data_IF_309244177252
#
_entry.id   IF_309244177252
#
_cell.length_a   1.000
_cell.length_b   1.000
_cell.length_c   1.000
_cell.angle_alpha   90.00
_cell.angle_beta   90.00
_cell.angle_gamma   90.00
#
_symmetry.space_group_name_H-M   'P 1'
#
loop_
_entity.id
_entity.type
_entity.pdbx_description
1 polymer ?
#
# COMPACT_ATOMS: atom_id res chain seq x y z
N UNK A 1 -3.02 -14.59 50.97
CA UNK A 1 -2.09 -13.58 50.53
C UNK A 1 -1.43 -13.25 49.16
N UNK A 2 -1.96 -14.08 48.21
CA UNK A 2 -2.23 -13.50 47.11
C UNK A 2 -2.53 -12.08 46.31
N UNK A 3 -4.07 -12.05 47.16
CA UNK A 3 -4.68 -11.24 46.44
C UNK A 3 -3.86 -9.34 46.40
N UNK A 4 -3.50 -8.96 48.05
CA UNK A 4 -2.30 -7.58 48.30
C UNK A 4 -1.38 -7.95 47.15
N UNK A 5 -0.74 -8.86 47.25
CA UNK A 5 0.61 -9.28 46.18
C UNK A 5 0.26 -8.41 44.72
N UNK A 6 -1.01 -8.71 44.35
CA UNK A 6 -1.47 -8.23 42.83
C UNK A 6 -1.42 -7.31 42.63
N UNK A 7 -2.77 -6.41 43.51
CA UNK A 7 -2.71 -5.11 43.73
C UNK A 7 -1.64 -4.01 44.01
N UNK A 8 -0.86 -4.41 44.10
CA UNK A 8 0.53 -4.29 44.71
C UNK A 8 1.48 -4.03 43.49
N UNK A 9 1.24 -5.48 42.43
CA UNK A 9 1.78 -5.55 41.24
C UNK A 9 1.26 -4.35 39.80
N UNK A 10 0.04 -4.58 39.76
CA UNK A 10 -0.70 -3.97 38.98
C UNK A 10 -0.77 -2.11 38.73
N UNK A 11 -0.46 -1.73 40.61
CA UNK A 11 -0.70 -0.58 40.83
C UNK A 11 1.03 0.17 40.33
N UNK A 12 1.99 -0.71 40.72
CA UNK A 12 3.38 -0.39 40.31
C UNK A 12 3.19 -0.20 38.81
N UNK A 13 3.23 -1.16 38.52
CA UNK A 13 2.83 -1.16 36.85
C UNK A 13 2.33 0.10 36.45
N UNK A 14 0.80 1.02 36.69
CA UNK A 14 0.15 1.51 36.16
C UNK A 14 1.30 2.66 36.64
N UNK A 15 1.59 2.64 37.69
CA UNK A 15 2.86 4.12 38.14
C UNK A 15 4.13 4.20 36.64
N UNK A 16 4.29 3.30 36.61
CA UNK A 16 5.89 3.18 35.66
C UNK A 16 5.32 3.40 34.50
N UNK A 17 4.11 2.82 33.98
CA UNK A 17 3.66 3.22 31.92
C UNK A 17 3.12 4.60 32.38
N UNK A 18 2.59 5.03 33.54
CA UNK A 18 1.68 6.65 33.15
C UNK A 18 2.99 7.63 33.73
N UNK A 19 4.47 7.56 33.72
CA UNK A 19 5.62 8.10 34.16
C UNK A 19 5.95 9.11 33.00
N UNK A 20 5.65 10.46 32.81
CA UNK A 20 5.58 10.93 31.20
C UNK A 20 7.22 10.74 31.13
N UNK A 21 8.46 10.46 31.72
CA UNK A 21 9.95 10.31 30.91
C UNK A 21 9.39 8.75 30.05
N UNK A 22 8.45 7.82 30.92
CA UNK A 22 8.60 6.64 29.85
C UNK A 22 8.04 6.30 28.74
N UNK A 23 7.31 7.83 28.33
CA UNK A 23 6.24 7.46 27.02
C UNK A 23 6.38 8.71 26.24
N UNK A 24 7.35 10.01 26.90
CA UNK A 24 7.55 11.14 26.41
C UNK A 24 7.34 10.98 24.37
N UNK A 25 8.56 10.39 24.05
CA UNK A 25 8.52 9.78 22.81
C UNK A 25 7.79 9.03 22.32
N UNK A 26 6.73 8.36 22.57
CA UNK A 26 5.72 7.75 21.86
C UNK A 26 4.17 8.16 21.90
N UNK A 27 4.11 9.23 22.82
CA UNK A 27 2.70 10.00 23.17
C UNK A 27 2.81 10.74 22.35
N UNK A 28 1.36 10.38 21.39
CA UNK A 28 0.69 11.59 20.27
C UNK A 28 -0.67 12.13 21.30
N UNK A 29 0.15 13.88 21.41
CA UNK A 29 -0.96 14.80 21.66
C UNK A 29 -1.93 14.72 20.52
N UNK A 30 -3.11 14.27 20.70
CA UNK A 30 -4.12 14.98 19.98
C UNK A 30 -5.22 15.77 20.27
N UNK A 31 -6.08 16.66 19.78
CA UNK A 31 -6.86 17.35 19.88
C UNK A 31 -8.48 16.41 20.51
N UNK A 32 -9.01 17.42 21.22
CA UNK A 32 -10.22 16.55 21.68
C UNK A 32 -11.15 16.23 20.95
N UNK A 33 -11.49 14.87 20.33
CA UNK A 33 -12.46 14.52 19.34
C UNK A 33 -12.27 14.53 18.03
N UNK A 34 -10.49 14.38 17.67
CA UNK A 34 -9.74 13.96 16.69
C UNK A 34 -9.83 12.59 16.59
N UNK A 35 -10.29 12.07 15.33
CA UNK A 35 -10.50 10.94 15.04
C UNK A 35 -9.20 10.12 14.33
N UNK A 36 -8.31 9.25 14.69
CA UNK A 36 -7.07 8.18 14.33
C UNK A 36 -7.15 7.63 12.99
N UNK A 37 -6.76 7.95 12.28
CA UNK A 37 -6.85 6.54 10.83
C UNK A 37 -7.42 4.89 11.23
N UNK A 38 -8.27 4.28 10.87
CA UNK A 38 -8.68 2.67 11.19
C UNK A 38 -8.31 2.38 10.71
N UNK A 39 -7.37 1.62 10.89
CA UNK A 39 -7.65 0.10 10.06
C UNK A 39 -8.79 -0.76 9.58
N UNK A 40 -9.49 -0.37 10.45
CA UNK A 40 -11.08 -1.18 10.07
C UNK A 40 -11.61 -0.74 9.44
N UNK A 41 -11.47 0.18 9.06
CA UNK A 41 -12.37 1.33 8.20
C UNK A 41 -11.65 1.67 6.68
N UNK A 42 -10.27 1.41 6.60
CA UNK A 42 -9.98 0.72 5.75
C UNK A 42 -10.03 -0.11 4.77
N UNK A 43 -10.28 -1.39 5.68
CA UNK A 43 -10.57 -2.32 5.11
C UNK A 43 -11.46 -2.40 4.42
N UNK A 44 -12.49 -1.84 4.92
CA UNK A 44 -14.06 -1.10 4.24
C UNK A 44 -13.95 -0.48 3.23
N UNK A 45 -12.90 0.21 3.15
CA UNK A 45 -12.43 1.32 1.89
C UNK A 45 -12.69 0.39 0.73
N UNK A 46 -11.07 -0.38 1.03
CA UNK A 46 -10.77 -1.21 0.11
C UNK A 46 -11.39 -2.18 -0.46
N UNK A 47 -12.58 -3.49 0.47
CA UNK A 47 -13.24 -3.60 -0.13
C UNK A 47 -14.46 -3.10 -0.91
N UNK A 48 -14.82 -2.08 -0.60
CA UNK A 48 -15.98 -0.72 -1.31
C UNK A 48 -15.23 -0.85 -2.63
N UNK A 49 -13.83 -0.24 -2.87
CA UNK A 49 -12.95 -0.30 -4.02
C UNK A 49 -13.15 -1.59 -4.85
N UNK A 50 -12.75 -2.78 -3.99
CA UNK A 50 -12.86 -3.81 -5.10
C UNK A 50 -14.40 -4.29 -5.58
N UNK A 51 -15.56 -4.03 -5.07
CA UNK A 51 -16.49 -3.99 -5.50
C UNK A 51 -17.27 -3.03 -6.26
N UNK A 52 -16.67 -1.60 -6.59
CA UNK A 52 -16.89 -1.04 -7.62
C UNK A 52 -15.60 -1.45 -8.79
N UNK A 53 -14.80 -1.94 -8.52
CA UNK A 53 -14.01 -2.26 -9.83
C UNK A 53 -13.55 -3.44 -10.36
N UNK A 54 -14.58 -4.69 -9.73
CA UNK A 54 -14.76 -5.89 -9.94
C UNK A 54 -16.63 -6.04 -10.10
N UNK A 55 -17.24 -5.65 -10.34
CA UNK A 55 -18.62 -5.71 -9.98
C UNK A 55 -19.30 -7.45 -10.47
N UNK A 56 -19.67 -7.69 -9.35
CA UNK A 56 -20.18 -8.82 -9.50
C UNK A 56 -19.15 -10.22 -8.99
N UNK A 57 -17.90 -9.88 -8.51
CA UNK A 57 -16.29 -10.79 -8.20
C UNK A 57 -17.19 -10.22 -6.72
N UNK A 58 -16.94 -8.88 -6.21
CA UNK A 58 -17.01 -8.61 -4.84
C UNK A 58 -18.38 -7.67 -4.62
N UNK A 59 -18.79 -7.79 -2.90
CA UNK A 59 -19.58 -7.41 -2.11
C UNK A 59 -20.75 -8.76 -2.06
N UNK A 60 -21.57 -7.71 -1.53
CA UNK A 60 -22.77 -8.83 -1.20
C UNK A 60 -24.21 -9.08 -2.06
N UNK A 61 -24.23 -8.25 -3.32
CA UNK A 61 -25.36 -7.94 -4.01
C UNK A 61 -25.13 -8.97 -5.38
N UNK A 62 -26.47 -9.15 -5.85
CA UNK A 62 -26.19 -10.04 -7.00
C UNK A 62 -26.63 -9.03 -8.41
N UNK A 63 -25.79 -8.60 -8.43
CA UNK A 63 -25.60 -7.59 -9.71
C UNK A 63 -25.63 -7.92 -10.84
N UNK A 64 -26.62 -7.83 -11.99
CA UNK A 64 -27.28 -7.18 -13.34
C UNK A 64 -26.87 -6.19 -14.12
N UNK A 65 -27.40 -6.49 -15.66
CA UNK A 65 -26.58 -5.48 -16.08
C UNK A 65 -27.40 -4.48 -15.95
N UNK A 66 -28.96 -4.41 -15.25
CA UNK A 66 -30.10 -3.16 -14.90
C UNK A 66 -29.62 -2.77 -13.65
N UNK A 67 -29.02 -3.28 -12.50
CA UNK A 67 -28.82 -2.83 -11.49
C UNK A 67 -27.31 -2.19 -11.29
N UNK A 68 -26.35 -2.40 -12.36
CA UNK A 68 -24.94 -2.34 -11.69
C UNK A 68 -24.71 -0.63 -11.79
N UNK A 69 -25.31 0.31 -12.36
CA UNK A 69 -25.74 1.67 -12.11
C UNK A 69 -25.86 1.94 -10.79
N UNK A 70 -26.76 1.23 -10.16
CA UNK A 70 -27.24 2.05 -9.06
C UNK A 70 -26.19 1.33 -7.84
N UNK A 71 -26.34 -0.15 -7.67
CA UNK A 71 -25.29 -0.58 -7.07
C UNK A 71 -23.95 0.40 -6.76
N UNK A 72 -23.32 0.79 -8.25
CA UNK A 72 -21.83 1.49 -8.45
C UNK A 72 -21.99 2.99 -7.58
N UNK A 73 -23.39 3.74 -7.85
CA UNK A 73 -23.73 5.19 -7.13
C UNK A 73 -23.61 4.29 -6.12
N UNK A 74 -24.43 3.86 -4.97
CA UNK A 74 -24.30 3.73 -3.63
C UNK A 74 -22.94 3.63 -3.37
N UNK A 75 -22.21 2.34 -4.07
CA UNK A 75 -20.76 2.42 -3.43
C UNK A 75 -19.98 3.65 -3.26
N UNK A 76 -19.73 3.82 -4.88
CA UNK A 76 -18.88 5.17 -4.43
C UNK A 76 -19.49 6.24 -3.86
N UNK A 77 -20.72 6.77 -2.94
CA UNK A 77 -20.80 7.48 -2.38
C UNK A 77 -20.61 7.19 -0.90
N UNK A 78 -20.74 5.67 -0.14
CA UNK A 78 -20.14 5.19 0.75
C UNK A 78 -18.57 5.21 0.65
N UNK A 79 -18.38 5.09 -0.28
CA UNK A 79 -16.96 4.96 -0.42
C UNK A 79 -16.31 6.76 -0.35
N UNK A 80 -16.54 7.62 -0.59
CA UNK A 80 -16.64 9.21 -0.98
C UNK A 80 -16.79 9.43 0.88
N UNK A 81 -17.66 9.12 1.40
CA UNK A 81 -18.26 9.18 2.56
C UNK A 81 -16.73 8.50 3.97
N UNK A 82 -16.77 7.60 3.56
CA UNK A 82 -15.64 6.87 4.34
C UNK A 82 -14.18 7.35 4.43
N UNK A 83 -13.92 7.88 3.01
CA UNK A 83 -12.51 8.33 2.40
C UNK A 83 -12.35 9.53 3.15
N UNK A 84 -13.17 10.47 3.28
CA UNK A 84 -13.34 11.71 3.28
C UNK A 84 -12.62 11.76 4.96
N UNK A 85 -13.09 10.98 5.68
CA UNK A 85 -13.16 10.71 6.93
C UNK A 85 -12.12 10.32 7.55
N UNK A 86 -11.40 9.21 6.71
CA UNK A 86 -9.93 8.59 6.86
C UNK A 86 -8.81 9.50 6.15
N UNK A 87 -8.67 10.48 5.35
CA UNK A 87 -8.43 11.26 4.99
C UNK A 87 -8.15 12.24 6.17
N UNK A 88 -9.07 13.19 5.94
CA UNK A 88 -9.26 13.76 7.32
C UNK A 88 -8.06 13.38 8.94
N UNK A 89 -8.68 12.09 9.49
CA UNK A 89 -8.20 11.78 10.22
C UNK A 89 -6.59 11.44 10.01
N UNK A 90 -6.30 11.43 9.00
CA UNK A 90 -4.53 10.92 8.27
C UNK A 90 -3.97 12.47 8.01
N UNK A 91 -4.86 13.52 7.85
CA UNK A 91 -4.14 14.80 7.48
C UNK A 91 -3.64 15.61 8.94
N UNK A 92 -5.14 15.52 9.87
CA UNK A 92 -5.23 15.67 11.47
C UNK A 92 -3.33 14.99 12.25
N UNK A 93 -3.56 13.94 12.01
CA UNK A 93 -2.36 13.19 12.27
C UNK A 93 -0.93 13.63 12.15
N UNK A 94 -1.23 14.11 10.54
CA UNK A 94 0.19 14.67 10.19
C UNK A 94 0.77 15.33 10.65
N UNK A 95 -0.18 16.65 10.74
CA UNK A 95 0.05 17.94 11.47
C UNK A 95 0.30 17.89 12.68
N UNK A 96 1.22 17.89 13.92
CA UNK A 96 1.85 17.93 14.47
C UNK A 96 1.91 19.29 14.87
N UNK A 97 1.84 20.31 14.12
CA UNK A 97 2.27 21.75 14.33
C UNK A 97 1.06 22.60 14.26
N UNK A 98 0.21 22.43 13.98
CA UNK A 98 -0.89 23.08 13.64
C UNK A 98 -1.97 22.89 14.99
N UNK A 99 -1.85 23.16 15.95
CA UNK A 99 -2.43 23.97 16.74
C UNK A 99 -3.93 25.30 16.64
N UNK A 100 -3.29 25.70 15.09
CA UNK A 100 -4.16 26.82 14.80
C UNK A 100 -5.22 26.49 13.03
N UNK A 101 -4.69 25.63 12.34
CA UNK A 101 -5.81 25.42 11.32
C UNK A 101 -7.33 25.05 11.54
N UNK A 102 -7.66 26.02 10.61
CA UNK A 102 -9.63 26.00 10.90
C UNK A 102 -9.88 24.92 10.46
N UNK A 103 -10.64 23.23 11.26
CA UNK A 103 -11.31 22.29 11.04
C UNK A 103 -11.98 22.63 9.59
N UNK A 104 -12.66 23.56 9.16
CA UNK A 104 -13.36 23.48 7.57
C UNK A 104 -12.42 23.70 7.27
N UNK A 105 -11.40 23.97 6.43
CA UNK A 105 -9.79 24.08 5.67
C UNK A 105 -9.61 22.54 5.14
N UNK A 106 -9.18 21.51 7.07
CA UNK A 106 -8.99 20.47 6.75
C UNK A 106 -9.88 19.46 6.33
N UNK A 107 -11.31 19.67 6.51
CA UNK A 107 -12.08 18.75 6.01
C UNK A 107 -12.73 19.39 4.31
N UNK A 108 -12.42 20.21 4.15
CA UNK A 108 -12.74 20.36 2.61
C UNK A 108 -11.31 20.01 1.64
N UNK A 109 -10.15 19.93 2.31
CA UNK A 109 -8.94 19.53 1.62
C UNK A 109 -9.24 17.85 1.49
N UNK A 110 -9.61 17.47 2.20
CA UNK A 110 -10.00 15.86 2.70
C UNK A 110 -11.42 15.36 1.70
N UNK A 111 -12.33 16.61 1.58
CA UNK A 111 -13.33 16.05 0.47
C UNK A 111 -12.65 16.39 -1.07
N UNK A 112 -11.73 16.96 -1.04
CA UNK A 112 -11.23 17.25 -2.42
C UNK A 112 -10.58 16.27 -3.39
N UNK A 113 -9.89 15.80 -1.82
CA UNK A 113 -8.68 14.39 -2.24
C UNK A 113 -9.71 13.69 -2.75
N UNK A 114 -10.99 13.14 -1.70
CA UNK A 114 -11.37 12.06 -2.31
C UNK A 114 -12.20 12.14 -3.38
N UNK A 115 -12.49 13.28 -3.76
CA UNK A 115 -13.12 13.23 -4.93
C UNK A 115 -12.08 13.44 -6.20
N UNK A 116 -11.23 13.98 -5.93
CA UNK A 116 -9.64 13.46 -7.06
C UNK A 116 -9.65 12.01 -7.05
N UNK A 117 -9.38 11.08 -6.09
CA UNK A 117 -8.96 9.45 -5.95
C UNK A 117 -10.28 9.43 -6.51
N UNK A 118 -11.73 9.04 -6.43
CA UNK A 118 -12.51 8.61 -6.81
C UNK A 118 -12.72 8.94 -8.44
N UNK A 119 -12.26 10.07 -9.18
CA UNK A 119 -12.38 10.39 -10.06
C UNK A 119 -10.93 8.95 -10.97
N UNK A 120 -10.30 8.58 -10.11
CA UNK A 120 -8.98 7.49 -11.02
C UNK A 120 -9.77 6.49 -10.77
N UNK A 121 -10.55 6.10 -10.46
CA UNK A 121 -11.56 4.75 -10.05
C UNK A 121 -11.75 3.98 -11.78
N UNK A 122 -12.02 4.75 -12.64
CA UNK A 122 -11.87 3.99 -14.02
C UNK A 122 -10.59 4.21 -14.49
N UNK A 123 -9.69 4.72 -14.41
CA UNK A 123 -8.02 4.27 -14.63
C UNK A 123 -7.43 3.20 -13.98
N UNK A 124 -7.72 3.09 -12.39
CA UNK A 124 -7.18 1.88 -11.89
C UNK A 124 -7.94 0.67 -12.55
N UNK A 125 -8.86 0.60 -12.69
CA UNK A 125 -9.58 -0.70 -13.43
C UNK A 125 -8.94 -0.90 -14.44
N UNK A 126 -8.72 -0.24 -15.67
CA UNK A 126 -8.29 -0.41 -16.57
C UNK A 126 -7.00 -1.00 -16.35
N UNK A 127 -5.89 -1.04 -15.31
CA UNK A 127 -4.95 -1.11 -15.41
C UNK A 127 -5.04 -2.57 -14.10
N UNK A 128 -6.03 -2.27 -13.42
CA UNK A 128 -6.12 -3.70 -13.56
C UNK A 128 -6.60 -5.02 -14.07
N UNK A 129 -7.41 -4.41 -15.07
CA UNK A 129 -7.88 -5.28 -15.99
C UNK A 129 -6.58 -5.88 -16.87
N UNK A 130 -6.03 -5.14 -17.15
CA UNK A 130 -4.24 -5.71 -17.99
C UNK A 130 -3.28 -6.33 -17.04
N UNK A 131 -3.27 -6.35 -15.86
CA UNK A 131 -2.76 -7.30 -14.39
C UNK A 131 -3.23 -8.25 -14.72
N UNK A 132 -5.02 -8.27 -14.56
CA UNK A 132 -5.23 -9.95 -14.75
C UNK A 132 -5.04 -10.60 -16.02
N UNK A 133 -4.51 -10.06 -16.88
CA UNK A 133 -4.89 -10.34 -18.08
C UNK A 133 -3.24 -11.31 -18.21
N UNK A 134 -2.13 -9.76 -17.82
CA UNK A 134 -0.67 -10.61 -17.51
C UNK A 134 -0.56 -11.75 -17.07
N UNK A 135 -1.50 -12.30 -15.64
CA UNK A 135 -1.28 -13.30 -14.44
C UNK A 135 -1.90 -14.34 -15.23
N UNK A 136 -3.21 -14.01 -15.93
CA UNK A 136 -3.68 -15.16 -16.70
C UNK A 136 -2.91 -15.54 -17.72
N UNK A 137 -2.19 -14.88 -18.54
CA UNK A 137 -1.50 -15.22 -19.83
C UNK A 137 -0.33 -16.27 -19.15
N UNK A 138 0.25 -15.72 -18.19
CA UNK A 138 1.69 -15.84 -17.60
C UNK A 138 1.50 -17.44 -17.22
N UNK A 139 0.32 -17.76 -16.43
CA UNK A 139 0.27 -18.76 -15.60
C UNK A 139 -0.54 -19.96 -16.48
N UNK A 140 -0.16 -20.59 -16.78
CA UNK A 140 -0.64 -22.12 -18.06
C UNK A 140 -1.35 -22.90 -16.74
N UNK A 141 -1.91 -23.15 -14.87
CA UNK A 141 -2.60 -23.08 -14.37
C UNK A 141 -3.82 -22.65 -13.70
N UNK A 142 -3.77 -21.45 -14.66
CA UNK A 142 -5.27 -20.43 -14.33
C UNK A 142 -6.42 -21.02 -15.10
N UNK A 143 -6.97 -21.12 -14.88
CA UNK A 143 -8.26 -21.87 -15.77
C UNK A 143 -9.16 -20.61 -16.31
N UNK A 144 -8.88 -19.73 -15.51
CA UNK A 144 -9.89 -18.31 -16.44
C UNK A 144 -9.53 -17.08 -15.58
N UNK A 145 -9.77 -16.06 -16.12
CA UNK A 145 -9.30 -14.48 -15.37
C UNK A 145 -10.16 -14.42 -13.79
N UNK A 146 -11.40 -15.08 -13.90
CA UNK A 146 -12.27 -15.04 -12.34
C UNK A 146 -11.36 -15.39 -11.31
N UNK A 147 -10.59 -16.75 -11.74
CA UNK A 147 -9.05 -17.84 -10.52
C UNK A 147 -8.67 -16.46 -10.39
N UNK A 148 -8.19 -15.95 -11.45
CA UNK A 148 -6.96 -14.87 -10.85
C UNK A 148 -7.59 -13.48 -9.87
N UNK A 149 -8.86 -12.92 -10.32
CA UNK A 149 -9.20 -12.28 -9.72
C UNK A 149 -9.51 -12.38 -8.25
N UNK A 150 -10.05 -13.66 -7.90
CA UNK A 150 -10.33 -14.20 -6.61
C UNK A 150 -9.30 -15.05 -5.80
N UNK A 151 -8.28 -15.72 -6.36
CA UNK A 151 -7.81 -16.45 -5.65
C UNK A 151 -5.76 -15.99 -5.39
N UNK A 152 -5.54 -15.18 -6.75
CA UNK A 152 -3.75 -15.21 -6.37
C UNK A 152 -4.21 -13.84 -5.60
N UNK A 153 -2.62 -14.35 -4.64
CA UNK A 153 -2.40 -13.64 -3.82
C UNK A 153 -1.41 -11.96 -4.49
N UNK A 154 -0.57 -12.76 -5.61
CA UNK A 154 -0.30 -11.22 -6.51
C UNK A 154 -0.71 -10.14 -6.93
N UNK A 155 -1.89 -10.58 -7.51
CA UNK A 155 -3.32 -9.85 -7.82
C UNK A 155 -3.53 -8.70 -6.55
N UNK A 156 -4.23 -9.76 -5.82
CA UNK A 156 -4.38 -8.88 -4.41
C UNK A 156 -4.08 -8.36 -3.99
N UNK A 157 -2.23 -7.98 -4.14
CA UNK A 157 -1.54 -7.50 -3.46
C UNK A 157 -0.75 -5.72 -4.46
N UNK A 158 -1.17 -6.56 -5.65
CA UNK A 158 -1.04 -5.16 -7.00
C UNK A 158 -2.47 -4.62 -6.84
N UNK A 159 -3.16 -5.02 -6.64
CA UNK A 159 -4.67 -3.97 -6.39
C UNK A 159 -4.93 -3.47 -5.24
N UNK A 160 -4.31 -3.47 -4.21
CA UNK A 160 -3.90 -2.68 -2.89
C UNK A 160 -3.04 -1.39 -3.85
N UNK A 161 -1.81 -1.76 -4.07
CA UNK A 161 -0.93 -0.90 -4.41
C UNK A 161 -1.38 -0.36 -5.12
N UNK A 162 -2.22 -0.43 -6.35
CA UNK A 162 -2.85 0.70 -7.01
C UNK A 162 -3.66 1.73 -6.54
N UNK A 163 -4.84 1.17 -5.71
CA UNK A 163 -5.37 2.19 -4.63
C UNK A 163 -4.62 2.89 -4.09
N UNK A 164 -3.75 2.34 -3.15
CA UNK A 164 -2.50 3.26 -2.39
C UNK A 164 -1.60 4.08 -3.20
N UNK A 165 -1.36 3.44 -4.34
CA UNK A 165 -0.34 4.66 -5.11
C UNK A 165 -1.25 5.72 -5.87
N UNK A 166 -2.44 6.20 -5.44
CA UNK A 166 -3.21 6.94 -6.06
C UNK A 166 -3.02 7.77 -5.18
N UNK A 167 -3.73 7.14 -4.15
CA UNK A 167 -3.56 8.14 -2.36
C UNK A 167 -2.35 8.85 -2.20
N UNK A 168 -1.20 7.88 -2.80
CA UNK A 168 -0.11 8.55 -2.34
C UNK A 168 0.59 9.53 -3.31
N UNK A 169 0.19 9.60 -4.18
CA UNK A 169 -0.06 10.86 -5.34
C UNK A 169 -0.57 11.81 -5.05
N UNK A 170 -1.64 11.94 -4.40
CA UNK A 170 -2.48 12.80 -4.09
C UNK A 170 -1.98 13.26 -2.19
N UNK A 171 -0.97 12.98 -1.82
CA UNK A 171 -0.05 13.72 -0.87
C UNK A 171 -1.00 12.97 0.42
N UNK A 172 -1.87 12.01 0.20
CA UNK A 172 -2.16 11.54 1.97
C UNK A 172 -1.31 10.70 2.80
N UNK A 173 -1.20 11.36 3.95
CA UNK A 173 -0.28 10.70 4.88
C UNK A 173 -0.60 9.71 5.40
N UNK A 174 0.14 8.58 5.69
CA UNK A 174 0.25 7.02 6.52
C UNK A 174 -0.64 6.20 5.69
N UNK A 175 -1.66 6.66 5.06
CA UNK A 175 -3.35 5.72 4.77
C UNK A 175 -2.99 5.01 3.54
N UNK A 176 -1.82 5.57 2.51
CA UNK A 176 -1.28 4.83 1.43
C UNK A 176 -0.45 3.26 2.35
N UNK A 177 0.14 3.56 2.78
CA UNK A 177 1.08 2.78 3.60
C UNK A 177 0.15 2.01 4.57
N UNK A 178 -0.83 2.16 5.37
CA UNK A 178 -1.41 1.02 5.82
C UNK A 178 -2.16 0.71 4.69
N UNK A 179 -2.87 0.75 3.59
CA UNK A 179 -3.43 -0.29 2.78
C UNK A 179 -1.99 -1.09 2.34
N UNK A 180 -0.87 -1.03 1.94
CA UNK A 180 -0.10 -1.80 1.22
C UNK A 180 0.63 -2.80 2.56
N UNK A 181 0.23 -2.02 3.65
CA UNK A 181 0.53 -3.32 4.76
C UNK A 181 -0.28 -4.42 5.49
N UNK A 182 -1.21 -3.52 4.93
CA UNK A 182 -2.65 -5.11 4.81
C UNK A 182 -2.47 -6.02 3.81
N UNK A 183 -2.08 -5.47 2.53
CA UNK A 183 -1.73 -6.62 1.87
C UNK A 183 -0.76 -7.28 2.14
N UNK A 184 0.54 -7.25 2.11
CA UNK A 184 1.13 -7.42 2.68
C UNK A 184 1.40 -8.81 4.04
N UNK A 185 0.65 -8.43 4.97
CA UNK A 185 0.17 -8.66 6.40
C UNK A 185 -0.51 -10.25 6.04
N UNK A 186 -1.26 -10.08 4.54
CA UNK A 186 -2.61 -11.11 4.20
C UNK A 186 -1.49 -11.97 2.82
N UNK A 187 -0.75 -11.36 2.16
CA UNK A 187 0.11 -12.34 1.03
C UNK A 187 1.18 -12.28 1.28
N UNK A 188 2.09 -11.82 2.33
CA UNK A 188 3.61 -11.32 2.83
C UNK A 188 4.03 -11.13 1.31
N UNK A 189 3.63 -10.22 0.29
CA UNK A 189 3.94 -9.23 -0.64
C UNK A 189 3.89 -7.62 -0.23
N UNK A 190 5.33 -7.54 -0.12
CA UNK A 190 5.40 -5.72 0.25
C UNK A 190 5.87 -4.55 -0.71
N UNK A 191 4.73 -4.11 -1.01
CA UNK A 191 5.05 -3.10 -2.34
C UNK A 191 4.72 -1.72 -1.56
N UNK A 192 5.74 -1.09 -1.49
CA UNK A 192 5.59 0.47 -1.23
C UNK A 192 5.10 1.12 -2.18
N UNK A 193 3.73 2.14 -1.76
CA UNK A 193 2.73 2.96 -2.39
C UNK A 193 3.43 4.21 -3.07
N UNK A 194 4.72 4.32 -3.04
CA UNK A 194 5.93 4.98 -4.13
C UNK A 194 6.23 4.82 -5.07
N UNK A 195 6.36 3.29 -5.26
CA UNK A 195 6.94 2.54 -6.21
C UNK A 195 6.00 3.10 -7.67
N UNK A 196 6.63 3.27 -8.56
CA UNK A 196 6.25 3.25 -9.91
C UNK A 196 6.15 1.91 -11.21
N UNK A 197 4.74 1.30 -11.22
CA UNK A 197 4.48 0.34 -12.32
C UNK A 197 3.53 0.67 -13.23
N UNK A 198 4.34 0.11 -14.06
CA UNK A 198 3.43 -0.08 -15.47
C UNK A 198 2.29 -0.88 -15.89
N UNK A 199 2.06 -0.92 -16.63
CA UNK A 199 0.60 -2.31 -17.20
C UNK A 199 1.01 -3.23 -17.20
N UNK A 200 0.22 -4.47 -17.55
CA UNK A 200 0.23 -5.47 -17.57
C UNK A 200 1.48 -6.33 -16.57
N UNK A 201 1.39 -5.71 -15.39
CA UNK A 201 2.59 -6.46 -13.88
C UNK A 201 1.91 -7.48 -13.76
N UNK A 202 2.51 -8.79 -13.47
CA UNK A 202 2.16 -9.72 -12.29
C UNK A 202 3.31 -10.39 -11.72
N UNK A 203 2.79 -10.64 -10.53
CA UNK A 203 3.72 -11.18 -9.65
C UNK A 203 3.12 -12.64 -9.37
N UNK A 204 3.91 -13.82 -9.32
CA UNK A 204 4.15 -15.37 -9.41
C UNK A 204 4.27 -16.00 -8.07
N UNK A 205 2.88 -16.35 -7.52
CA UNK A 205 3.07 -16.97 -5.99
C UNK A 205 3.32 -15.53 -5.18
N UNK A 206 4.49 -15.09 -4.86
CA UNK A 206 4.91 -13.98 -4.48
C UNK A 206 4.82 -13.52 -3.33
N UNK A 207 5.07 -14.60 -1.93
CA UNK A 207 5.08 -15.05 -1.03
C UNK A 207 6.83 -14.71 -0.98
N UNK A 208 7.22 -13.11 0.46
CA UNK A 208 8.38 -13.02 0.74
C UNK A 208 8.97 -11.65 -0.77
N UNK A 209 7.95 -11.42 -1.98
CA UNK A 209 8.22 -10.29 -2.77
C UNK A 209 8.38 -9.00 -1.89
N UNK A 210 9.28 -8.33 -2.11
CA UNK A 210 9.75 -6.71 -1.55
C UNK A 210 9.97 -5.37 -2.93
N UNK A 211 9.17 -4.78 -3.20
CA UNK A 211 9.06 -3.72 -3.94
C UNK A 211 9.48 -2.38 -3.00
N UNK A 212 10.43 -1.81 -3.15
CA UNK A 212 10.88 -0.61 -2.55
C UNK A 212 10.98 0.45 -3.10
N UNK A 213 10.18 1.58 -2.36
CA UNK A 213 9.90 2.97 -2.44
C UNK A 213 9.72 3.76 -3.92
N UNK A 214 10.87 3.76 -4.45
CA UNK A 214 11.17 4.59 -5.84
C UNK A 214 12.10 3.68 -6.14
N UNK A 215 11.25 2.49 -6.70
CA UNK A 215 11.62 1.34 -7.44
C UNK A 215 11.00 1.85 -8.60
N UNK A 216 11.07 1.32 -10.38
CA UNK A 216 10.57 1.86 -11.34
C UNK A 216 10.45 0.83 -12.35
N UNK A 217 9.07 -0.17 -12.31
CA UNK A 217 8.89 -0.70 -13.10
C UNK A 217 8.04 -0.44 -14.70
N UNK A 218 8.51 -0.91 -15.45
CA UNK A 218 7.80 -1.00 -16.78
C UNK A 218 7.00 -2.04 -17.22
N UNK A 219 6.22 -2.21 -18.38
CA UNK A 219 5.44 -2.52 -18.70
C UNK A 219 5.53 -3.96 -18.98
N UNK A 220 4.49 -4.89 -18.96
CA UNK A 220 4.88 -6.41 -18.87
C UNK A 220 6.13 -7.07 -18.07
N UNK A 221 6.16 -6.87 -17.00
CA UNK A 221 6.85 -6.76 -16.25
C UNK A 221 7.02 -8.36 -15.33
N UNK A 222 7.66 -9.37 -15.36
CA UNK A 222 6.85 -10.42 -14.19
C UNK A 222 7.87 -10.88 -13.35
N UNK A 223 7.52 -11.18 -12.07
CA UNK A 223 8.10 -11.64 -10.72
C UNK A 223 7.85 -12.59 -10.04
N UNK A 224 8.59 -13.00 -9.54
CA UNK A 224 8.04 -13.94 -8.86
C UNK A 224 8.44 -14.34 -7.31
N UNK A 225 7.90 -14.91 -6.29
CA UNK A 225 8.16 -14.99 -5.15
C UNK A 225 9.76 -14.65 -4.48
N UNK A 226 9.66 -14.38 -3.45
CA UNK A 226 11.45 -13.99 -2.85
C UNK A 226 12.19 -12.88 -3.71
N UNK A 227 11.39 -12.38 -5.02
CA UNK A 227 12.50 -11.09 -5.51
C UNK A 227 12.31 -10.05 -4.52
N UNK A 228 13.08 -9.43 -3.91
CA UNK A 228 13.52 -8.33 -3.62
C UNK A 228 13.99 -6.95 -4.36
N UNK A 229 13.53 -6.14 -4.63
CA UNK A 229 13.58 -4.66 -5.35
C UNK A 229 14.24 -3.81 -4.04
N UNK A 230 15.27 -3.80 -3.63
CA UNK A 230 16.09 -3.00 -2.18
C UNK A 230 16.91 -1.98 -2.43
N UNK A 231 16.64 -1.17 -1.99
CA UNK A 231 17.06 0.36 -1.67
C UNK A 231 18.80 -0.06 -1.31
N UNK A 232 19.82 0.83 -2.37
CA UNK A 232 20.98 0.94 -1.55
C UNK A 232 21.37 1.49 -0.50
N UNK A 233 21.68 1.58 0.40
CA UNK A 233 21.92 2.22 2.22
C UNK A 233 22.66 3.82 1.68
N UNK A 234 22.31 4.79 1.49
CA UNK A 234 22.61 5.85 1.66
C UNK A 234 24.00 6.85 2.70
N UNK A 235 24.42 6.87 2.63
CA UNK A 235 25.22 7.45 4.12
C UNK A 235 24.76 8.71 4.36
N UNK A 236 24.71 8.47 5.55
CA UNK A 236 23.30 10.14 6.73
C UNK A 236 23.94 11.01 5.88
N UNK A 237 23.11 12.12 6.46
CA UNK A 237 23.54 13.70 5.99
C UNK A 237 24.34 14.12 7.43
N UNK A 238 24.91 15.46 7.53
CA UNK A 238 25.55 16.06 8.08
C UNK A 238 24.95 15.80 9.50
N UNK A 239 23.70 15.38 9.94
CA UNK A 239 23.28 15.62 10.93
C UNK A 239 23.27 13.95 11.93
N UNK A 240 23.52 12.81 10.77
CA UNK A 240 23.53 11.70 11.39
C UNK A 240 21.95 11.14 10.92
N UNK A 241 20.92 11.84 9.83
CA UNK A 241 19.94 11.37 9.83
C UNK A 241 19.82 10.76 8.41
N UNK A 242 19.13 9.40 8.20
CA UNK A 242 18.73 9.09 7.12
C UNK A 242 18.60 10.28 5.84
N UNK A 243 18.77 9.82 4.61
CA UNK A 243 18.28 10.82 3.49
C UNK A 243 17.36 10.44 2.94
N UNK A 244 16.19 10.74 2.85
CA UNK A 244 15.24 10.29 2.37
C UNK A 244 14.27 11.09 0.88
N UNK A 245 13.58 10.43 0.58
CA UNK A 245 13.49 10.73 -0.78
C UNK A 245 13.79 10.74 -2.21
N UNK A 246 15.31 10.00 -1.51
CA UNK A 246 16.48 9.98 -2.60
C UNK A 246 15.89 8.43 -3.71
N UNK A 247 16.13 8.43 -5.09
CA UNK A 247 15.77 7.20 -5.56
C UNK A 247 17.11 6.69 -5.66
N UNK A 248 16.81 5.28 -5.12
CA UNK A 248 17.71 4.58 -4.33
C UNK A 248 17.24 2.80 -5.01
N UNK A 249 16.15 2.39 -5.46
CA UNK A 249 16.09 1.23 -5.91
C UNK A 249 16.11 1.09 -6.89
N UNK A 250 16.15 -0.03 -7.75
CA UNK A 250 16.21 -0.81 -8.90
C UNK A 250 15.44 0.00 -10.29
N UNK A 251 15.28 -0.32 -10.93
CA UNK A 251 14.35 0.24 -12.59
C UNK A 251 14.59 -0.81 -13.47
N UNK A 252 13.65 -1.72 -13.50
CA UNK A 252 13.11 -2.58 -14.95
C UNK A 252 12.31 -2.15 -15.54
N UNK A 253 13.32 -2.39 -17.26
CA UNK A 253 12.50 -1.79 -18.00
C UNK A 253 11.53 -2.67 -18.58
N UNK A 254 11.02 -2.50 -19.50
CA UNK A 254 9.53 -3.25 -20.45
C UNK A 254 9.82 -4.87 -20.93
N UNK A 255 9.01 -5.72 -20.32
CA UNK A 255 8.87 -7.39 -20.70
C UNK A 255 10.00 -7.93 -19.90
N UNK A 256 10.86 -7.31 -18.84
CA UNK A 256 11.83 -7.98 -17.55
C UNK A 256 11.21 -9.04 -16.65
N UNK A 257 11.74 -10.07 -16.81
CA UNK A 257 11.27 -11.04 -16.03
C UNK A 257 12.40 -11.98 -15.00
N UNK A 258 12.28 -11.59 -13.90
CA UNK A 258 12.96 -11.76 -12.61
C UNK A 258 12.62 -13.33 -11.54
N UNK A 259 13.00 -14.30 -11.72
CA UNK A 259 12.74 -15.39 -11.36
C UNK A 259 13.04 -15.47 -9.72
N UNK A 260 12.10 -16.06 -9.43
CA UNK A 260 12.53 -16.29 -7.53
C UNK A 260 13.68 -16.13 -7.38
N UNK A 261 13.55 -15.40 -5.67
CA UNK A 261 14.69 -15.23 -4.79
C UNK A 261 16.07 -14.40 -5.21
N UNK A 262 15.56 -13.69 -6.40
CA UNK A 262 16.83 -12.73 -6.81
C UNK A 262 16.47 -11.50 -5.76
N UNK A 263 17.78 -11.07 -5.91
CA UNK A 263 17.77 -9.69 -5.19
C UNK A 263 18.35 -8.85 -5.59
N UNK A 264 17.70 -7.41 -6.29
CA UNK A 264 18.44 -6.70 -6.84
C UNK A 264 18.31 -4.96 -5.70
N UNK A 265 19.69 -4.60 -5.74
CA UNK A 265 19.62 -3.75 -5.07
C UNK A 265 20.54 -2.66 -5.55
N UNK A 266 19.90 -1.25 -5.18
CA UNK A 266 20.58 0.01 -5.29
C UNK A 266 19.81 0.18 -6.61
N UNK A 267 20.22 1.49 -7.35
CA UNK A 267 20.11 2.18 -8.40
C UNK A 267 20.73 1.46 -9.50
N UNK A 268 20.57 0.22 -10.20
CA UNK A 268 20.55 -0.14 -10.87
C UNK A 268 19.52 -0.16 -12.02
N UNK A 269 20.30 -0.56 -13.20
CA UNK A 269 18.83 -0.58 -14.54
C UNK A 269 19.17 -2.06 -15.10
N UNK A 270 18.10 -2.87 -15.36
CA UNK A 270 17.95 -4.04 -16.22
C UNK A 270 16.88 -3.28 -17.04
N UNK A 271 17.91 -3.84 -18.42
CA UNK A 271 17.17 -3.33 -19.67
C UNK A 271 15.96 -4.24 -19.96
N UNK A 272 15.56 -4.40 -20.92
CA UNK A 272 14.02 -4.73 -21.47
C UNK A 272 14.60 -5.62 -22.04
N UNK A 273 13.31 -6.56 -22.01
CA UNK A 273 13.07 -8.27 -22.34
C UNK A 273 14.25 -9.27 -21.75
N UNK A 274 15.31 -8.42 -20.42
CA UNK A 274 15.76 -9.37 -19.80
C UNK A 274 15.82 -10.35 -18.94
N UNK A 275 15.89 -11.29 -18.77
CA UNK A 275 15.72 -12.10 -17.59
C UNK A 275 16.42 -12.35 -16.51
N UNK A 276 16.25 -12.15 -15.29
CA UNK A 276 17.41 -12.55 -14.59
C UNK A 276 17.05 -13.68 -13.74
N UNK A 277 17.61 -14.88 -13.58
CA UNK A 277 17.55 -16.10 -13.14
C UNK A 277 17.33 -16.41 -11.65
N UNK A 278 16.68 -17.14 -11.16
CA UNK A 278 16.67 -17.52 -9.90
C UNK A 278 18.01 -17.30 -8.66
N UNK A 279 17.60 -16.83 -7.56
CA UNK A 279 18.55 -17.00 -6.25
C UNK A 279 20.16 -16.16 -6.55
N UNK A 280 19.51 -15.07 -8.00
CA UNK A 280 20.83 -14.29 -8.10
C UNK A 280 20.83 -12.98 -7.40
N UNK A 281 22.12 -12.08 -7.24
CA UNK A 281 22.44 -11.21 -6.31
C UNK A 281 23.04 -9.93 -6.97
N UNK A 282 22.27 -9.19 -7.30
CA UNK A 282 23.06 -7.84 -7.89
C UNK A 282 22.78 -6.96 -7.39
N UNK A 283 23.52 -6.30 -7.31
CA UNK A 283 24.48 -5.12 -6.76
C UNK A 283 25.34 -4.01 -7.89
N UNK A 284 25.11 -2.46 -7.74
CA UNK A 284 26.27 -2.17 -7.94
C UNK A 284 27.75 -2.24 -7.37
N UNK A 285 28.44 -2.84 -7.69
CA UNK A 285 30.06 -3.39 -7.10
C UNK A 285 30.32 -1.83 -7.38
N UNK A 286 30.66 -1.10 -5.90
CA UNK A 286 31.90 -0.16 -5.41
C UNK A 286 33.17 -0.75 -5.62
N UNK A 287 33.65 -0.08 -6.58
CA UNK A 287 34.90 -0.40 -6.95
C UNK A 287 35.37 0.82 -6.36
N UNK A 288 36.04 0.25 -5.22
CA UNK A 288 37.37 1.88 -3.92
C UNK A 288 38.31 1.94 -5.24
#
# INVERSE_FOLDING_TARGET
MDIQRHSSVLGDTVEKLSDEASYKQLFHAYRDEEALPSGEVLKEIIDLCRAILFPGYYGNARISKQTIRFHTGVNVETLHSLLSKQVYAGLCFADTSCVTCPEEKISAEAEAISEAFISTLPEIRGLLATDVEATFNGDPAAQNLGEVIFCYPGFRAIGNYRIAHQLYKLGVPYIPRMITEMAHSETGIDIHPGAKIGHHFSIDHGTGTVIGETSVIGNYVRIFQGVSLAGEKLPPDENGNAIRGVARHPILEDHVTVYSNSTLIGKIRIGRGATICGNVWICLLYTS
#
